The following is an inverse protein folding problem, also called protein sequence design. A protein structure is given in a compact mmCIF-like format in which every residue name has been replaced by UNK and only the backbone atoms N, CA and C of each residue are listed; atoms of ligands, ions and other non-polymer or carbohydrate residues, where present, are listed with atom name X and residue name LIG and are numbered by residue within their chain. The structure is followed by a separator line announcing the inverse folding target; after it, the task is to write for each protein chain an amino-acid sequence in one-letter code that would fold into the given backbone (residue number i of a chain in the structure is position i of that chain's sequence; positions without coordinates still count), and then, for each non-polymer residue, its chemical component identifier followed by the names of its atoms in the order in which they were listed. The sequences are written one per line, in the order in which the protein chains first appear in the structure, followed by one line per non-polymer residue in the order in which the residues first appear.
data_IF_298297502054
#
_entry.id   IF_298297502054
#
_cell.length_a   1.000
_cell.length_b   1.000
_cell.length_c   1.000
_cell.angle_alpha   90.00
_cell.angle_beta   90.00
_cell.angle_gamma   90.00
#
_symmetry.space_group_name_H-M   'P 1'
#
loop_
_entity.id
_entity.type
_entity.pdbx_description
1 polymer ?
#
# COMPACT_ATOMS: atom_id res chain seq x y z
N UNK A 1 17.38 -7.17 -0.45
CA UNK A 1 17.14 -7.84 1.08
C UNK A 1 15.65 -7.53 0.88
N UNK A 2 14.47 -8.99 0.54
CA UNK A 2 13.50 -9.47 0.88
C UNK A 2 12.41 -8.62 2.50
N UNK A 3 11.53 -8.05 2.03
CA UNK A 3 10.90 -7.54 3.28
C UNK A 3 9.51 -7.66 2.96
N UNK A 4 8.74 -8.55 3.95
CA UNK A 4 7.70 -9.22 3.40
C UNK A 4 6.52 -8.24 4.86
N UNK A 5 5.18 -7.68 3.68
CA UNK A 5 4.60 -6.69 4.65
C UNK A 5 3.34 -7.67 4.62
N UNK A 6 2.89 -7.79 6.20
CA UNK A 6 1.57 -8.15 6.78
C UNK A 6 0.56 -7.25 6.61
N UNK A 7 -0.91 -7.18 5.59
CA UNK A 7 -1.79 -6.47 6.43
C UNK A 7 -2.58 -6.64 7.74
N UNK A 8 -3.12 -5.91 8.57
CA UNK A 8 -4.09 -5.73 9.51
C UNK A 8 -5.21 -5.67 9.23
N UNK A 9 -6.45 -5.72 9.78
CA UNK A 9 -7.47 -5.43 9.46
C UNK A 9 -7.48 -4.21 9.94
N UNK A 10 -6.63 -3.65 11.01
CA UNK A 10 -6.57 -2.12 11.31
C UNK A 10 -6.24 -1.42 10.33
N UNK A 11 -5.54 -1.90 9.31
CA UNK A 11 -4.95 -1.05 8.08
C UNK A 11 -6.14 -0.55 7.15
N UNK A 12 -7.11 -1.89 7.00
CA UNK A 12 -7.99 -1.45 5.99
C UNK A 12 -9.35 -0.88 6.71
N UNK A 13 -9.85 -0.99 8.07
CA UNK A 13 -10.38 -0.52 9.14
C UNK A 13 -9.86 1.76 8.42
N UNK A 14 -8.65 1.92 8.76
CA UNK A 14 -8.34 3.10 8.93
C UNK A 14 -8.64 3.99 7.34
N UNK A 15 -8.37 2.86 6.34
CA UNK A 15 -8.53 3.68 4.64
C UNK A 15 -9.92 3.32 4.75
N UNK A 16 -10.81 3.02 5.59
CA UNK A 16 -12.09 2.85 5.25
C UNK A 16 -12.88 4.19 5.62
N UNK A 17 -12.25 4.60 6.72
CA UNK A 17 -12.35 5.66 7.43
C UNK A 17 -12.26 7.06 6.93
N UNK A 18 -10.93 6.94 5.78
CA UNK A 18 -10.35 7.84 5.41
C UNK A 18 -9.67 7.56 4.11
N UNK A 19 -11.06 7.57 2.98
CA UNK A 19 -10.41 7.04 1.83
C UNK A 19 -9.23 7.48 0.93
N UNK A 20 -8.26 9.15 1.16
CA UNK A 20 -7.40 9.48 1.13
C UNK A 20 -6.16 8.54 0.79
N UNK A 21 -6.22 7.54 1.71
CA UNK A 21 -5.34 7.05 1.56
C UNK A 21 -6.14 5.61 1.64
N UNK A 22 -4.66 4.69 0.98
CA UNK A 22 -5.33 3.22 0.81
C UNK A 22 -4.85 1.96 2.02
N UNK A 23 -5.53 0.83 1.97
CA UNK A 23 -5.03 -0.31 3.02
C UNK A 23 -3.84 -0.37 2.90
N UNK A 24 -2.78 -0.42 1.93
CA UNK A 24 -1.22 -0.01 1.86
C UNK A 24 -0.26 1.10 1.97
N UNK A 25 -1.03 2.11 2.06
CA UNK A 25 -0.31 2.90 2.52
C UNK A 25 -0.42 2.55 3.98
N UNK A 26 -1.28 2.46 4.55
CA UNK A 26 -1.34 2.71 6.07
C UNK A 26 -0.64 1.23 6.39
N UNK A 27 -0.41 0.29 5.72
CA UNK A 27 0.40 -0.80 6.08
C UNK A 27 2.19 -0.60 5.48
N UNK A 28 2.36 0.68 4.58
CA UNK A 28 3.57 1.18 4.45
C UNK A 28 4.43 1.74 5.59
N UNK A 29 3.43 2.58 6.29
CA UNK A 29 3.68 3.30 7.18
C UNK A 29 3.90 2.83 8.34
N UNK A 30 3.01 1.76 8.96
CA UNK A 30 3.11 0.99 10.00
C UNK A 30 4.20 0.25 9.78
N UNK A 31 4.12 -0.64 8.70
CA UNK A 31 5.78 -1.61 8.44
C UNK A 31 7.34 -0.81 8.66
N UNK A 32 7.08 0.40 7.65
CA UNK A 32 8.59 1.01 7.29
C UNK A 32 8.40 2.22 9.33
N UNK A 33 7.41 2.47 9.74
CA UNK A 33 7.80 3.48 10.65
C UNK A 33 7.73 4.96 10.34
N UNK A 34 6.83 4.86 9.57
CA UNK A 34 7.49 6.34 8.79
C UNK A 34 5.40 7.25 8.69
N UNK A 35 5.77 8.17 8.55
CA UNK A 35 4.43 9.39 8.44
C UNK A 35 3.70 8.77 7.44
N UNK A 36 2.30 8.70 6.84
CA UNK A 36 1.66 7.94 5.86
C UNK A 36 1.37 8.69 5.13
N UNK A 37 2.03 10.13 5.42
CA UNK A 37 1.90 11.41 4.01
C UNK A 37 3.13 11.06 3.60
N UNK A 38 4.13 10.22 3.99
CA UNK A 38 5.64 10.04 2.74
C UNK A 38 5.24 9.23 2.34
N UNK A 39 4.40 8.35 2.36
CA UNK A 39 4.36 6.88 1.61
C UNK A 39 3.27 7.39 0.33
N UNK A 40 3.84 6.33 -0.78
CA UNK A 40 3.18 6.80 -2.30
C UNK A 40 3.57 5.34 -2.87
N UNK A 41 1.98 4.89 -2.73
CA UNK A 41 1.79 3.22 -3.25
C UNK A 41 1.45 3.74 -4.80
N UNK A 42 1.96 2.56 -5.62
CA UNK A 42 2.16 2.58 -6.87
C UNK A 42 2.16 1.25 -7.75
N UNK A 43 1.91 1.42 -8.57
CA UNK A 43 1.35 -0.18 -9.52
C UNK A 43 2.85 -1.11 -9.23
N UNK A 44 3.72 -0.48 -8.96
CA UNK A 44 4.84 -1.43 -9.25
C UNK A 44 5.96 -1.44 -8.19
N UNK A 45 5.57 -0.52 -7.86
CA UNK A 45 6.90 0.20 -6.17
C UNK A 45 6.12 0.87 -5.29
N UNK A 46 6.44 0.69 -3.65
CA UNK A 46 6.67 2.05 -2.95
C UNK A 46 7.12 2.88 -2.61
N UNK A 47 7.05 4.38 -3.10
CA UNK A 47 7.86 5.21 -2.76
C UNK A 47 7.50 5.63 -1.44
N UNK A 48 9.04 6.03 -0.39
CA UNK A 48 8.97 6.31 0.89
C UNK A 48 9.39 8.14 1.27
N UNK A 49 8.96 8.88 0.95
CA UNK A 49 9.29 10.06 0.36
C UNK A 49 10.46 10.57 1.99
N UNK A 50 11.42 11.47 1.45
CA UNK A 50 12.37 11.92 3.11
C UNK A 50 11.76 13.17 3.39
N UNK A 51 11.91 13.64 4.29
CA UNK A 51 11.34 15.08 4.74
C UNK A 51 11.26 16.40 4.03
N UNK A 52 11.99 16.19 3.30
CA UNK A 52 12.51 17.32 2.00
C UNK A 52 11.77 17.21 0.73
N UNK A 53 10.98 16.33 -0.06
CA UNK A 53 10.56 16.10 -0.65
C UNK A 53 11.76 15.55 -2.26
N UNK A 54 12.68 15.95 -1.63
CA UNK A 54 14.09 15.76 -2.65
C UNK A 54 14.27 14.34 -3.14
N UNK A 55 14.42 13.53 -2.13
CA UNK A 55 14.55 12.23 -1.86
C UNK A 55 13.71 11.01 -1.92
N UNK A 56 14.13 9.63 -2.43
CA UNK A 56 12.51 8.59 -1.67
C UNK A 56 13.57 7.34 -2.20
N UNK A 57 13.38 6.47 -1.09
CA UNK A 57 13.30 5.20 -1.01
C UNK A 57 12.37 4.66 -1.72
N UNK A 58 12.80 3.51 -2.65
CA UNK A 58 11.87 2.97 -3.48
C UNK A 58 11.96 1.55 -3.04
N UNK A 59 11.10 0.79 -3.05
CA UNK A 59 10.52 -0.42 -2.64
C UNK A 59 9.86 -1.17 -4.15
N UNK A 60 10.13 -2.41 -4.52
CA UNK A 60 9.48 -3.09 -5.65
C UNK A 60 9.15 -4.06 -5.36
N UNK A 61 7.70 -4.25 -5.77
CA UNK A 61 7.39 -5.45 -5.46
C UNK A 61 7.96 -6.75 -5.65
N UNK A 62 7.87 -7.90 -5.00
CA UNK A 62 8.73 -9.18 -4.99
C UNK A 62 7.67 -9.53 -6.52
N UNK A 63 8.36 -10.16 -7.54
CA UNK A 63 7.95 -10.58 -8.86
C UNK A 63 6.69 -11.50 -8.63
N UNK A 64 6.78 -12.59 -7.62
CA UNK A 64 5.28 -13.35 -7.32
C UNK A 64 4.43 -12.71 -6.85
N UNK A 65 4.35 -11.39 -6.36
CA UNK A 65 3.16 -10.67 -5.76
C UNK A 65 3.01 -9.88 -6.67
N UNK A 66 3.15 -9.20 -7.78
CA UNK A 66 2.70 -8.18 -8.57
C UNK A 66 1.02 -7.99 -9.17
N UNK A 67 0.96 -9.24 -9.15
CA UNK A 67 -0.15 -9.40 -9.53
C UNK A 67 -1.00 -9.16 -8.53
N UNK A 68 -1.22 -9.84 -7.16
CA UNK A 68 -2.07 -9.69 -5.91
C UNK A 68 -1.98 -8.10 -5.87
N UNK A 69 -1.04 -7.41 -5.93
CA UNK A 69 -0.91 -6.07 -5.02
C UNK A 69 -1.61 -5.51 -6.19
N UNK A 70 -1.38 -5.67 -7.66
CA UNK A 70 -2.28 -4.44 -8.85
C UNK A 70 -3.51 -5.03 -8.32
N UNK A 71 -3.60 -6.01 -8.11
CA UNK A 71 -5.15 -6.18 -8.25
C UNK A 71 -6.45 -5.73 -6.94
N UNK A 72 -5.31 -5.38 -5.92
CA UNK A 72 -5.76 -5.00 -4.91
C UNK A 72 -5.42 -3.61 -5.13
N UNK A 73 -5.28 -2.81 -5.26
CA UNK A 73 -4.63 -1.37 -5.61
C UNK A 73 -6.08 -1.22 -6.93
N UNK A 74 -6.47 -1.42 -7.68
CA UNK A 74 -7.39 -1.68 -8.83
C UNK A 74 -9.05 -1.95 -8.36
N UNK A 75 -9.33 -3.03 -6.81
CA UNK A 75 -10.71 -2.90 -6.44
C UNK A 75 -10.69 -2.08 -5.37
N UNK A 76 -9.17 -1.53 -4.59
CA UNK A 76 -9.63 -0.13 -3.75
C UNK A 76 -10.12 1.35 -4.33
N UNK A 77 -9.37 0.92 -5.93
CA UNK A 77 -9.93 2.54 -6.59
C UNK A 77 -11.39 1.96 -6.99
N UNK A 78 -11.96 1.35 -7.58
CA UNK A 78 -13.02 0.50 -7.65
C UNK A 78 -14.16 1.24 -6.62
N UNK A 79 -13.59 0.98 -5.16
CA UNK A 79 -14.67 1.26 -4.13
C UNK A 79 -14.11 2.17 -3.91
N UNK A 80 -13.12 3.14 -3.78
CA UNK A 80 -13.30 4.76 -3.86
C UNK A 80 -13.75 5.95 -4.48
N UNK A 81 -14.10 5.33 -5.81
CA UNK A 81 -14.67 5.87 -7.17
C UNK A 81 -15.88 5.77 -7.02
N UNK A 82 -16.64 4.55 -5.93
CA UNK A 82 -18.03 4.32 -5.95
C UNK A 82 -18.49 3.54 -7.42
N UNK A 83 -17.76 2.93 -7.69
CA UNK A 83 -17.93 1.90 -8.77
C UNK A 83 -18.33 0.34 -8.33
N UNK A 84 -18.09 0.34 -6.94
CA UNK A 84 -18.59 -0.84 -6.10
C UNK A 84 -19.06 -0.58 -4.79
N UNK A 85 -20.21 -0.97 -3.87
CA UNK A 85 -20.99 -0.98 -2.96
C UNK A 85 -20.19 -1.53 -1.64
N UNK A 86 -18.60 -2.89 -2.13
CA UNK A 86 -18.44 -3.97 -1.66
C UNK A 86 -17.01 -3.43 -1.73
N UNK A 87 -16.65 -3.55 -0.65
CA UNK A 87 -14.75 -3.72 -0.26
C UNK A 87 -14.97 -4.88 0.33
N UNK A 88 -14.68 -5.75 -0.38
CA UNK A 88 -15.04 -7.00 -0.20
C UNK A 88 -12.91 -8.12 0.10
N UNK A 89 -12.13 -7.34 0.02
CA UNK A 89 -10.74 -7.34 -0.02
C UNK A 89 -10.62 -7.61 1.07
N UNK A 90 -9.77 -8.99 1.49
CA UNK A 90 -9.24 -9.46 2.92
C UNK A 90 -7.81 -8.76 3.03
N UNK A 91 -6.92 -8.90 3.90
CA UNK A 91 -5.89 -8.54 4.34
C UNK A 91 -4.96 -8.97 3.28
N UNK A 92 -4.12 -8.97 2.49
CA UNK A 92 -3.17 -9.33 1.68
C UNK A 92 -1.78 -9.24 2.44
N UNK A 93 -0.86 -10.11 1.89
CA UNK A 93 0.55 -10.32 2.76
C UNK A 93 1.18 -10.55 1.12
N UNK A 94 2.36 -9.72 1.01
CA UNK A 94 3.12 -9.71 -0.20
C UNK A 94 4.37 -9.35 0.21
N UNK A 95 5.83 -9.31 -0.45
CA UNK A 95 7.24 -9.24 -0.88
C UNK A 95 7.59 -8.23 -1.25
N UNK A 96 8.43 -6.81 -1.08
CA UNK A 96 9.39 -6.22 -1.52
C UNK A 96 10.93 -6.07 -1.18
N UNK A 97 11.56 -5.29 -2.46
CA UNK A 97 12.65 -5.71 -2.33
C UNK A 97 13.42 -3.48 -2.67
N UNK A 98 14.57 -3.10 -1.34
CA UNK A 98 15.17 -2.29 -1.85
C UNK A 98 15.19 -2.04 -3.40
N UNK A 99 15.44 -1.08 -4.44
CA UNK A 99 16.07 -1.10 -5.53
C UNK A 99 17.37 -0.23 -5.63
#
# INVERSE_FOLDING_TARGET
MKIKLEMSESDIIRAIKNTKKSPLDYLAARHFKQDVENIDVQKDNILIWEYDDSDFISYKYCVEDIDLVSTFIDEWHDFVDNYTDDFSLSPITFCVEEK
#
